data_IF_641275499573
#
_entry.id   IF_641275499573
#
_cell.length_a   1.000
_cell.length_b   1.000
_cell.length_c   1.000
_cell.angle_alpha   90.00
_cell.angle_beta   90.00
_cell.angle_gamma   90.00
#
_symmetry.space_group_name_H-M   'P 1'
#
loop_
_entity.id
_entity.type
_entity.pdbx_description
1 polymer ?
#
# COMPACT_ATOMS: atom_id res chain seq x y z
N UNK A 1 -16.25 -2.00 -5.26
CA UNK A 1 -14.63 -1.99 -4.37
C UNK A 1 -15.30 -1.63 -2.91
N UNK A 2 -15.21 -2.18 -2.12
CA UNK A 2 -15.31 -1.79 -0.66
C UNK A 2 -13.55 -1.11 -0.31
N UNK A 3 -13.67 -0.26 0.29
CA UNK A 3 -12.84 0.54 1.03
C UNK A 3 -12.32 0.86 2.58
N UNK A 4 -11.16 0.62 3.04
CA UNK A 4 -11.27 0.72 4.45
C UNK A 4 -9.80 1.78 4.76
N UNK A 5 -9.78 2.74 5.40
CA UNK A 5 -9.05 3.55 5.54
C UNK A 5 -8.13 3.27 6.59
N UNK A 6 -6.96 2.97 6.64
CA UNK A 6 -6.05 2.55 7.78
C UNK A 6 -5.51 3.74 8.29
N UNK A 7 -5.02 5.08 7.44
CA UNK A 7 -5.17 6.65 8.11
C UNK A 7 -3.43 6.56 7.66
N UNK A 8 -2.70 6.96 9.06
CA UNK A 8 -1.03 7.03 8.74
C UNK A 8 -0.03 5.78 9.07
N UNK A 9 0.24 5.19 8.85
CA UNK A 9 1.06 3.95 9.17
C UNK A 9 2.16 3.82 7.45
N UNK A 10 3.29 3.16 8.40
CA UNK A 10 4.53 2.94 7.42
C UNK A 10 4.29 1.59 6.07
N UNK A 11 4.51 1.85 5.29
CA UNK A 11 4.52 1.09 4.11
C UNK A 11 4.33 -0.82 4.28
N UNK A 12 5.51 -0.65 5.23
CA UNK A 12 5.20 -2.12 5.21
C UNK A 12 3.96 -2.87 6.07
N UNK A 13 3.89 -1.78 7.09
CA UNK A 13 2.34 -2.17 8.08
C UNK A 13 1.17 -2.45 6.75
N UNK A 14 0.91 -1.57 5.54
CA UNK A 14 0.02 -1.80 4.78
C UNK A 14 0.39 -3.04 3.92
N UNK A 15 1.44 -3.55 3.65
CA UNK A 15 1.44 -4.86 2.89
C UNK A 15 0.94 -6.27 3.98
N UNK A 16 1.48 -6.04 5.06
CA UNK A 16 1.36 -6.94 6.31
C UNK A 16 -0.28 -6.78 6.26
N UNK A 17 -1.23 -6.19 6.66
CA UNK A 17 -2.55 -5.88 7.03
C UNK A 17 -3.20 -6.18 5.71
N UNK A 18 -3.00 -6.07 4.20
CA UNK A 18 -3.39 -5.96 3.58
C UNK A 18 -3.41 -7.85 3.39
N UNK A 19 -2.27 -8.34 3.41
CA UNK A 19 -2.88 -10.17 3.68
C UNK A 19 -3.69 -10.38 4.73
N UNK A 20 -2.81 -9.87 6.06
CA UNK A 20 -3.53 -10.78 6.99
C UNK A 20 -5.48 -10.10 7.48
N UNK A 21 -5.46 -8.89 6.79
CA UNK A 21 -6.90 -8.73 6.61
C UNK A 21 -7.88 -9.52 5.68
N UNK A 22 -7.38 -10.34 4.58
CA UNK A 22 -7.81 -10.93 3.47
C UNK A 22 -8.09 -9.71 2.59
N UNK A 23 -7.53 -8.93 2.14
CA UNK A 23 -7.56 -7.83 1.16
C UNK A 23 -7.21 -7.98 -0.11
N UNK A 24 -7.69 -7.62 -1.22
CA UNK A 24 -7.21 -8.22 -2.64
C UNK A 24 -5.96 -6.94 -2.67
N UNK A 25 -5.87 -6.23 -2.23
CA UNK A 25 -4.85 -5.38 -3.03
C UNK A 25 -5.12 -4.08 -1.56
N UNK A 26 -3.14 -3.35 -1.36
CA UNK A 26 -2.81 -2.46 -0.73
C UNK A 26 -3.03 -1.43 -1.60
N UNK A 27 -3.07 -0.05 -0.97
CA UNK A 27 -2.63 1.13 -1.97
C UNK A 27 -2.28 2.04 -0.93
N UNK A 28 -0.85 2.42 -0.81
CA UNK A 28 -0.09 3.39 -0.17
C UNK A 28 0.24 4.93 -1.01
N UNK A 29 -0.60 5.47 -0.72
CA UNK A 29 -0.35 7.14 -0.77
C UNK A 29 1.05 7.57 -0.17
N UNK A 30 2.12 7.53 -0.72
CA UNK A 30 3.74 7.94 -1.01
C UNK A 30 4.68 8.53 -1.39
N UNK A 31 5.52 9.24 -1.67
CA UNK A 31 6.31 9.43 -2.33
C UNK A 31 8.11 8.68 -1.55
N UNK A 32 8.13 8.41 -0.06
CA UNK A 32 9.01 7.61 0.24
C UNK A 32 9.74 8.64 1.44
N UNK A 33 10.72 8.67 0.15
CA UNK A 33 12.19 9.62 0.97
C UNK A 33 12.30 10.88 -0.15
N UNK A 34 10.88 11.22 -0.99
CA UNK A 34 11.55 12.37 -2.04
C UNK A 34 10.77 13.44 -1.15
N UNK A 35 11.36 14.67 -1.75
CA UNK A 35 10.69 15.93 -0.81
C UNK A 35 9.17 15.86 -1.06
N UNK A 36 8.60 17.13 0.18
CA UNK A 36 7.14 17.10 0.31
C UNK A 36 6.12 17.95 -1.00
N UNK A 37 7.07 17.99 -2.05
CA UNK A 37 6.31 18.47 -2.91
C UNK A 37 6.10 17.38 -3.74
N UNK A 38 6.53 16.26 -3.84
CA UNK A 38 6.68 14.56 -4.34
C UNK A 38 5.38 13.56 -4.08
N UNK A 39 4.53 13.06 -4.38
CA UNK A 39 3.72 12.32 -3.60
C UNK A 39 3.38 10.88 -5.25
N UNK A 40 3.03 9.86 -4.60
CA UNK A 40 3.02 8.91 -5.59
C UNK A 40 2.46 7.79 -4.91
N UNK A 41 1.70 6.91 -5.51
CA UNK A 41 0.70 5.30 -5.60
C UNK A 41 2.17 3.67 -5.63
N UNK A 42 1.75 3.36 -4.16
CA UNK A 42 2.72 2.09 -4.27
C UNK A 42 1.19 0.73 -4.13
N UNK A 43 1.40 -0.10 -5.24
CA UNK A 43 0.45 -1.09 -4.89
C UNK A 43 0.84 -2.29 -4.41
N UNK A 44 -0.27 -3.32 -3.80
CA UNK A 44 0.48 -4.66 -3.31
C UNK A 44 -1.00 -5.35 -3.40
N UNK A 45 -0.20 -6.47 -4.04
CA UNK A 45 -0.93 -7.99 -4.08
C UNK A 45 -1.88 -8.03 -2.85
N UNK A 46 -2.42 -9.38 -2.62
CA UNK A 46 -3.08 -10.03 -1.37
C UNK A 46 -1.92 -10.77 -0.73
N UNK A 47 -1.32 -10.87 -1.05
CA UNK A 47 0.23 -11.57 -1.11
C UNK A 47 1.62 -10.61 -0.12
N UNK A 48 1.14 -9.38 -0.39
CA UNK A 48 1.94 -8.32 0.41
C UNK A 48 2.88 -8.50 -0.45
N UNK A 49 3.58 -8.19 -1.58
CA UNK A 49 4.29 -8.27 -2.82
C UNK A 49 3.65 -7.23 -3.55
N UNK A 50 4.62 -6.04 -3.61
CA UNK A 50 4.93 -5.01 -4.64
C UNK A 50 4.16 -5.67 -5.76
N UNK A 51 3.01 -4.82 -6.71
CA UNK A 51 2.71 -4.96 -8.00
C UNK A 51 3.45 -5.27 -8.80
N UNK A 52 4.03 -5.87 -10.25
CA UNK A 52 4.89 -6.01 -10.58
C UNK A 52 3.84 -6.56 -12.15
N UNK A 53 4.19 -5.93 -13.17
CA UNK A 53 3.68 -6.22 -14.45
C UNK A 53 4.28 -7.58 -15.17
N UNK A 54 5.26 -8.58 -14.79
CA UNK A 54 6.05 -9.36 -14.81
C UNK A 54 5.20 -10.59 -15.07
#
# INVERSE_FOLDING_TARGET
INVVDLGILPTPALALLTRESGFAAGIMVTASHNPPEFNGIKLFTENSLGYSQA
#
